data_IF_553579983984
#
_entry.id   IF_553579983984
#
_cell.length_a   1.000
_cell.length_b   1.000
_cell.length_c   1.000
_cell.angle_alpha   90.00
_cell.angle_beta   90.00
_cell.angle_gamma   90.00
#
_symmetry.space_group_name_H-M   'P 1'
#
loop_
_entity.id
_entity.type
_entity.pdbx_description
1 polymer ?
#
# COMPACT_ATOMS: atom_id res chain seq x y z
N UNK A 1 0.71 12.81 -2.56
CA UNK A 1 1.02 13.55 -4.22
C UNK A 1 -0.51 14.06 -5.10
N UNK A 2 -0.41 15.30 -5.69
CA UNK A 2 -1.72 15.40 -6.34
C UNK A 2 -2.17 14.71 -7.65
N UNK A 3 -0.33 14.37 -8.25
CA UNK A 3 -0.08 14.08 -9.63
C UNK A 3 -0.75 12.82 -10.17
N UNK A 4 -0.05 11.87 -8.78
CA UNK A 4 -0.51 10.29 -9.46
C UNK A 4 -0.98 10.06 -8.53
N UNK A 5 -1.48 10.03 -7.04
CA UNK A 5 -2.64 10.01 -6.56
C UNK A 5 -3.43 10.61 -5.83
N UNK A 6 -3.87 11.59 -6.43
CA UNK A 6 -4.65 12.77 -6.35
C UNK A 6 -4.81 12.88 -5.05
N UNK A 7 -3.68 12.86 -4.39
CA UNK A 7 -3.98 13.59 -2.59
C UNK A 7 -3.45 14.66 -2.12
N UNK A 8 -3.89 15.13 -1.16
CA UNK A 8 -2.88 16.43 -0.99
C UNK A 8 -2.58 15.75 0.83
N UNK A 9 -2.36 17.13 1.20
CA UNK A 9 -1.67 16.66 2.41
C UNK A 9 -2.48 17.00 3.73
N UNK A 10 -3.63 17.56 3.93
CA UNK A 10 -5.20 17.56 4.07
C UNK A 10 -5.99 17.11 4.41
N UNK A 11 -6.01 16.15 3.48
CA UNK A 11 -6.84 14.92 2.97
C UNK A 11 -6.46 13.84 4.60
N UNK A 12 -4.78 13.73 4.16
CA UNK A 12 -4.42 12.86 5.17
C UNK A 12 -4.65 13.84 7.02
N UNK A 13 -4.70 14.54 7.19
CA UNK A 13 -5.19 15.28 8.31
C UNK A 13 -6.40 15.50 8.81
N UNK A 14 -7.80 15.44 7.63
CA UNK A 14 -8.85 15.29 7.93
C UNK A 14 -9.37 13.53 7.94
N UNK A 15 -8.30 13.05 7.53
CA UNK A 15 -9.06 11.63 7.95
C UNK A 15 -8.48 11.02 9.09
N UNK A 16 -7.10 11.47 9.95
CA UNK A 16 -6.87 11.40 11.07
C UNK A 16 -8.25 12.21 12.20
N UNK A 17 -8.31 12.94 11.65
CA UNK A 17 -9.27 13.66 12.99
C UNK A 17 -10.92 13.10 12.67
N UNK A 18 -11.19 12.63 11.76
CA UNK A 18 -11.99 11.62 11.58
C UNK A 18 -12.53 10.37 12.16
N UNK A 19 -11.64 9.67 12.15
CA UNK A 19 -11.34 8.60 13.16
C UNK A 19 -10.64 8.12 13.73
N UNK A 20 -10.57 7.37 14.78
CA UNK A 20 -9.02 6.64 15.69
C UNK A 20 -8.23 5.66 14.79
N UNK A 21 -8.51 4.85 13.70
CA UNK A 21 -8.14 4.22 12.91
C UNK A 21 -6.52 5.18 12.40
N UNK A 22 -5.69 3.49 12.33
CA UNK A 22 -4.13 4.31 11.34
C UNK A 22 -4.41 4.79 10.39
N UNK A 23 -3.52 5.47 10.22
CA UNK A 23 -3.63 6.61 8.66
C UNK A 23 -2.62 6.46 7.95
N UNK A 24 -2.62 5.70 6.68
CA UNK A 24 -1.36 5.61 5.89
C UNK A 24 -1.35 6.71 4.62
N UNK A 25 0.70 7.33 5.04
CA UNK A 25 0.47 8.28 3.85
C UNK A 25 0.76 7.67 2.57
N UNK A 26 0.01 7.28 1.21
CA UNK A 26 0.07 6.86 0.12
C UNK A 26 0.67 8.10 -0.66
N UNK A 27 2.15 8.20 -0.69
CA UNK A 27 3.10 8.69 -1.76
C UNK A 27 4.46 8.27 -2.07
N UNK A 28 4.99 9.35 -2.83
CA UNK A 28 6.36 8.53 -3.52
C UNK A 28 7.66 8.91 -2.26
N UNK A 29 7.80 7.57 -1.34
CA UNK A 29 8.78 8.21 -0.88
C UNK A 29 10.03 8.24 -1.14
N UNK A 30 11.09 9.12 -1.16
CA UNK A 30 12.76 9.18 -2.11
C UNK A 30 13.14 9.79 -1.41
N UNK A 31 13.04 10.79 -0.44
CA UNK A 31 14.11 11.20 0.66
C UNK A 31 13.58 11.42 2.25
N UNK A 32 14.67 11.12 3.22
CA UNK A 32 14.07 10.58 4.23
C UNK A 32 13.01 12.11 4.93
N UNK A 33 13.45 13.58 4.53
CA UNK A 33 12.48 14.37 5.20
C UNK A 33 10.93 14.34 4.94
N UNK A 34 10.71 13.45 3.70
CA UNK A 34 8.93 13.06 4.01
C UNK A 34 8.74 11.80 4.84
N UNK A 35 9.86 11.35 5.53
CA UNK A 35 9.74 10.25 6.59
C UNK A 35 9.12 11.08 7.44
N UNK A 36 10.02 12.06 8.10
CA UNK A 36 9.89 13.07 8.87
C UNK A 36 8.14 14.33 8.79
N UNK A 37 8.37 14.29 7.66
CA UNK A 37 7.15 14.99 7.91
C UNK A 37 5.99 14.19 7.78
N UNK A 38 6.10 13.01 7.02
CA UNK A 38 4.45 11.96 7.30
C UNK A 38 4.40 11.78 8.61
N UNK A 39 5.04 11.92 9.89
CA UNK A 39 5.19 11.82 11.06
C UNK A 39 4.56 13.15 11.80
N UNK A 40 5.01 13.98 11.33
CA UNK A 40 4.71 15.32 11.68
C UNK A 40 3.29 15.88 11.36
N UNK A 41 2.48 15.23 10.19
CA UNK A 41 1.23 15.35 9.49
C UNK A 41 0.37 14.46 10.37
N UNK A 42 1.04 13.39 11.12
CA UNK A 42 0.20 12.39 11.91
C UNK A 42 0.12 11.35 11.38
N UNK A 43 0.58 10.46 10.44
CA UNK A 43 0.59 9.47 9.49
C UNK A 43 1.04 8.36 10.81
N UNK A 44 0.14 7.32 10.59
CA UNK A 44 0.32 5.83 10.86
C UNK A 44 1.76 4.89 10.17
N UNK A 45 1.81 5.21 9.50
CA UNK A 45 2.45 4.49 8.21
C UNK A 45 2.74 5.23 6.94
N UNK A 46 3.83 4.76 6.14
CA UNK A 46 4.66 5.34 4.72
C UNK A 46 4.35 4.37 3.81
N UNK A 47 4.33 4.32 2.56
CA UNK A 47 4.75 3.12 1.36
C UNK A 47 6.18 3.47 1.31
N UNK A 48 6.45 2.20 0.80
CA UNK A 48 8.00 2.15 0.34
C UNK A 48 7.79 1.94 -1.52
N UNK A 49 7.85 2.41 -2.30
CA UNK A 49 7.84 1.61 -3.45
C UNK A 49 8.85 1.02 -3.92
N UNK A 50 9.11 -0.18 -4.52
CA UNK A 50 10.48 -1.20 -4.18
C UNK A 50 11.06 -0.80 -6.17
N UNK A 51 10.00 -0.53 -6.95
CA UNK A 51 10.35 0.13 -8.09
C UNK A 51 11.06 1.46 -8.44
N UNK A 52 10.68 2.55 -7.04
CA UNK A 52 11.35 3.72 -6.76
C UNK A 52 12.58 3.83 -6.29
N UNK A 53 13.17 2.65 -5.49
CA UNK A 53 14.06 3.07 -4.56
C UNK A 53 14.95 1.76 -4.97
N UNK A 54 16.39 2.28 -4.42
CA UNK A 54 17.14 1.18 -4.50
C UNK A 54 17.33 0.11 -3.01
N UNK A 55 18.33 -1.31 -2.53
CA UNK A 55 18.25 -1.50 -1.29
C UNK A 55 18.79 -0.62 -0.12
N UNK A 56 19.39 -0.14 -0.19
CA UNK A 56 20.27 1.22 0.46
C UNK A 56 19.21 1.83 0.91
N UNK A 57 18.84 2.65 -0.07
CA UNK A 57 17.95 3.90 0.44
C UNK A 57 16.24 2.92 1.05
N UNK A 58 15.46 1.71 0.17
CA UNK A 58 14.67 1.32 1.31
C UNK A 58 14.72 1.00 2.62
N UNK A 59 16.18 0.37 2.58
CA UNK A 59 16.60 -0.06 4.37
C UNK A 59 16.77 1.37 5.56
N UNK A 60 17.32 2.40 4.77
CA UNK A 60 17.40 3.78 5.17
C UNK A 60 16.10 4.39 5.65
N UNK A 61 15.13 4.19 4.49
CA UNK A 61 13.74 5.19 4.69
C UNK A 61 13.41 4.03 6.01
N UNK A 62 12.99 2.77 5.91
CA UNK A 62 12.58 2.15 6.83
C UNK A 62 12.87 2.30 7.99
N UNK A 63 14.33 2.49 8.58
CA UNK A 63 14.78 2.85 9.43
C UNK A 63 14.79 3.48 10.35
N UNK A 64 14.26 5.15 9.33
CA UNK A 64 13.80 5.88 9.68
C UNK A 64 12.40 5.84 9.97
N UNK A 65 11.75 5.46 9.84
CA UNK A 65 10.15 5.34 9.75
C UNK A 65 9.92 4.48 11.02
N UNK A 66 10.33 3.46 11.46
CA UNK A 66 10.34 2.70 12.49
C UNK A 66 10.98 3.37 13.67
N UNK A 67 11.96 4.42 13.65
CA UNK A 67 12.74 4.96 14.84
C UNK A 67 11.29 6.36 15.34
N UNK A 68 10.41 6.37 14.62
CA UNK A 68 9.29 7.01 14.89
C UNK A 68 7.98 6.65 14.94
N UNK A 69 8.26 5.11 15.61
CA UNK A 69 7.11 4.25 15.46
C UNK A 69 5.87 4.68 14.58
N UNK A 70 6.17 4.56 13.36
CA UNK A 70 5.43 4.58 11.95
C UNK A 70 5.84 3.28 11.51
N UNK A 71 4.56 2.18 10.92
CA UNK A 71 4.33 1.36 10.18
C UNK A 71 5.27 1.34 8.12
N UNK A 72 5.26 0.52 7.96
CA UNK A 72 5.94 0.26 6.81
C UNK A 72 5.43 -0.45 5.69
N UNK A 73 4.39 -0.04 4.71
CA UNK A 73 3.99 -0.97 3.37
C UNK A 73 5.05 -0.93 2.49
N UNK A 74 5.67 -2.01 2.49
CA UNK A 74 6.22 -1.94 1.18
C UNK A 74 5.81 -2.56 -0.79
N UNK A 75 5.78 -1.62 -1.34
CA UNK A 75 5.06 -2.19 -2.65
C UNK A 75 5.68 -2.99 -3.35
N UNK A 76 5.23 -3.72 -4.24
CA UNK A 76 5.86 -4.27 -5.12
C UNK A 76 5.04 -5.24 -6.30
N UNK A 77 5.93 -5.25 -7.64
CA UNK A 77 4.99 -5.45 -8.66
C UNK A 77 5.56 -6.86 -9.62
N UNK A 78 6.57 -7.33 -9.39
CA UNK A 78 7.42 -8.83 -9.57
C UNK A 78 8.20 -9.55 -8.42
N UNK A 79 8.94 -10.68 -9.11
CA UNK A 79 9.57 -11.31 -8.34
C UNK A 79 10.40 -10.51 -7.85
N UNK A 80 11.44 -9.67 -8.82
CA UNK A 80 12.61 -9.31 -8.51
C UNK A 80 12.35 -8.69 -7.07
N UNK A 81 11.36 -7.44 -7.17
CA UNK A 81 10.52 -6.00 -6.49
C UNK A 81 10.69 -7.18 -5.02
N UNK A 82 10.08 -8.09 -5.26
CA UNK A 82 9.69 -8.78 -3.90
C UNK A 82 10.63 -9.60 -3.36
N UNK A 83 11.58 -10.07 -4.02
CA UNK A 83 13.10 -10.80 -3.74
C UNK A 83 13.97 -9.35 -2.17
N UNK A 84 13.68 -8.43 -2.86
CA UNK A 84 14.14 -7.53 -2.76
C UNK A 84 13.61 -6.35 -1.49
N UNK A 85 12.21 -6.49 -1.19
CA UNK A 85 11.82 -6.23 -0.35
C UNK A 85 11.44 -7.52 0.91
N UNK A 86 11.89 -8.50 0.60
CA UNK A 86 11.75 -9.73 1.56
C UNK A 86 12.93 -9.38 2.69
N UNK A 87 14.25 -8.80 2.44
CA UNK A 87 15.36 -8.20 3.31
C UNK A 87 14.94 -7.59 3.99
N UNK A 88 13.59 -6.70 4.07
CA UNK A 88 13.37 -5.35 4.58
C UNK A 88 12.35 -6.14 6.59
N UNK A 89 12.86 -5.40 7.42
CA UNK A 89 12.02 -5.80 9.02
C UNK A 89 10.30 -5.68 8.73
N UNK A 90 10.12 -4.78 8.29
CA UNK A 90 8.81 -4.69 7.81
C UNK A 90 7.89 -5.90 7.62
N UNK A 91 6.38 -6.00 8.46
CA UNK A 91 5.54 -7.30 8.17
C UNK A 91 4.99 -6.85 7.19
N UNK A 92 4.62 -6.24 6.80
CA UNK A 92 3.75 -5.23 5.68
C UNK A 92 4.36 -5.39 4.54
N UNK A 93 3.63 -6.28 3.55
CA UNK A 93 4.06 -6.31 1.82
C UNK A 93 2.48 -6.18 1.09
N UNK A 94 3.33 -5.23 -0.23
CA UNK A 94 1.56 -4.63 -0.68
C UNK A 94 2.43 -5.77 -2.13
N UNK A 95 1.57 -6.20 -2.87
CA UNK A 95 1.51 -6.50 -4.06
C UNK A 95 0.72 -5.64 -5.35
N UNK A 96 0.72 -4.89 -5.62
CA UNK A 96 0.50 -3.86 -6.71
C UNK A 96 -0.21 -4.68 -8.30
N UNK A 97 -0.94 -4.53 -8.05
CA UNK A 97 -1.84 -6.03 -9.80
C UNK A 97 -1.65 -5.22 -11.04
N UNK A 98 -1.16 -3.60 -10.67
CA UNK A 98 -1.00 -2.75 -11.97
C UNK A 98 0.14 -2.15 -12.30
N UNK A 99 0.90 -2.74 -13.55
CA UNK A 99 2.08 -3.34 -14.24
C UNK A 99 2.24 -1.17 -14.18
N UNK A 100 3.63 -0.70 -13.41
CA UNK A 100 3.84 0.84 -13.83
C UNK A 100 4.19 1.13 -15.51
N UNK A 101 4.56 0.69 -16.00
CA UNK A 101 5.25 0.42 -17.10
C UNK A 101 3.75 0.46 -18.29
N UNK A 102 3.09 -0.74 -18.44
CA UNK A 102 2.02 -0.56 -19.12
C UNK A 102 0.57 -0.25 -18.95
N UNK A 103 0.09 -0.23 -17.48
CA UNK A 103 -0.54 0.80 -16.93
C UNK A 103 -1.83 -0.93 -16.74
N UNK A 104 -1.30 -1.76 -17.28
CA UNK A 104 -2.15 -3.32 -17.10
C UNK A 104 -2.10 -3.67 -15.96
N UNK A 105 -3.82 -4.24 -15.65
CA UNK A 105 -3.98 -4.75 -14.19
C UNK A 105 -4.88 -5.88 -14.02
N UNK A 106 -3.80 -6.88 -13.82
CA UNK A 106 -4.51 -8.34 -13.22
C UNK A 106 -3.75 -8.78 -11.82
N UNK A 107 -5.23 -9.56 -11.22
CA UNK A 107 -4.97 -9.99 -9.86
C UNK A 107 -4.16 -11.00 -10.10
N UNK A 108 -4.16 -11.68 -10.87
CA UNK A 108 -2.82 -12.87 -10.98
C UNK A 108 -1.38 -12.50 -10.31
N UNK A 109 -0.68 -11.38 -10.93
CA UNK A 109 -0.06 -11.04 -10.15
C UNK A 109 0.09 -11.10 -8.37
N UNK A 110 -1.20 -10.66 -8.06
CA UNK A 110 -0.83 -11.14 -6.21
C UNK A 110 -0.92 -12.79 -5.96
N UNK A 111 -1.77 -13.29 -7.37
CA UNK A 111 -1.92 -15.08 -6.78
C UNK A 111 -0.57 -15.46 -6.99
N UNK A 112 0.18 -14.94 -8.12
CA UNK A 112 1.43 -15.53 -8.49
C UNK A 112 2.77 -15.07 -7.02
N UNK A 113 2.24 -14.69 -7.44
CA UNK A 113 3.59 -13.79 -6.01
C UNK A 113 3.16 -14.26 -4.63
N UNK A 114 2.59 -14.73 -4.41
CA UNK A 114 1.66 -14.65 -2.97
C UNK A 114 2.43 -16.39 -2.90
N UNK A 115 2.73 -17.19 -3.58
CA UNK A 115 3.59 -18.57 -3.56
C UNK A 115 4.52 -18.48 -2.95
N UNK A 116 5.35 -16.89 -2.84
CA UNK A 116 6.65 -16.93 -2.31
C UNK A 116 7.07 -15.75 -1.03
N UNK A 117 5.28 -15.34 -0.67
CA UNK A 117 5.80 -14.44 0.41
C UNK A 117 6.14 -15.17 1.57
N UNK A 118 6.38 -15.31 2.83
CA UNK A 118 6.50 -15.94 3.86
C UNK A 118 5.46 -15.70 5.08
N UNK A 119 4.92 -16.74 5.82
CA UNK A 119 3.64 -16.80 6.76
C UNK A 119 3.89 -15.58 7.34
N UNK A 120 5.16 -15.52 7.97
CA UNK A 120 5.18 -14.16 8.93
C UNK A 120 5.06 -12.57 8.49
N UNK A 121 4.69 -12.79 7.00
CA UNK A 121 4.88 -11.07 6.57
C UNK A 121 2.46 -10.82 6.26
N UNK A 122 2.48 -10.11 6.48
CA UNK A 122 0.91 -9.65 6.25
C UNK A 122 0.87 -9.07 4.92
N UNK A 123 0.25 -9.76 4.13
CA UNK A 123 -0.25 -9.35 2.49
C UNK A 123 -1.16 -8.80 2.61
N UNK A 124 -0.62 -7.43 1.98
CA UNK A 124 -1.78 -6.62 1.41
C UNK A 124 -1.55 -6.51 -0.42
N UNK A 125 -3.05 -6.93 -1.28
CA UNK A 125 -2.95 -6.47 -2.28
C UNK A 125 -3.59 -4.98 -2.94
N UNK A 126 -2.59 -4.70 -3.96
CA UNK A 126 -3.19 -3.33 -4.18
C UNK A 126 -3.70 -3.23 -6.02
N UNK A 127 -4.63 -2.47 -6.41
CA UNK A 127 -5.63 -2.34 -7.86
C UNK A 127 -6.29 -3.13 -7.39
N UNK A 128 -7.14 -3.04 -8.90
CA UNK A 128 -8.00 -4.10 -9.43
C UNK A 128 -8.56 -4.82 -9.03
N UNK A 129 -8.78 -4.27 -7.33
CA UNK A 129 -10.23 -4.78 -6.66
C UNK A 129 -11.43 -3.62 -6.63
N UNK A 130 -12.25 -4.34 -7.85
CA UNK A 130 -13.78 -3.75 -8.16
C UNK A 130 -14.87 -4.13 -7.63
N UNK A 131 -14.82 -5.40 -7.40
CA UNK A 131 -16.11 -6.38 -6.97
C UNK A 131 -15.67 -6.99 -5.89
N UNK A 132 -17.09 -7.23 -5.32
CA UNK A 132 -17.27 -8.26 -4.18
C UNK A 132 -16.41 -9.60 -5.01
N UNK A 133 -16.86 -10.36 -6.20
CA UNK A 133 -16.24 -11.50 -6.42
C UNK A 133 -14.42 -11.44 -6.48
N UNK A 134 -14.26 -10.05 -6.58
CA UNK A 134 -12.53 -9.90 -6.64
C UNK A 134 -12.14 -10.23 -5.07
N UNK A 135 -12.83 -9.74 -3.94
CA UNK A 135 -12.70 -10.05 -3.00
C UNK A 135 -12.29 -11.02 -2.27
N UNK A 136 -13.22 -12.38 -2.70
CA UNK A 136 -13.91 -13.19 -2.53
C UNK A 136 -12.74 -14.26 -3.13
N UNK A 137 -12.12 -13.80 -4.48
CA UNK A 137 -11.16 -14.27 -4.87
C UNK A 137 -10.16 -14.63 -3.82
N UNK A 138 -9.19 -13.21 -3.75
CA UNK A 138 -8.42 -13.14 -3.12
C UNK A 138 -8.21 -13.84 -1.74
N UNK A 139 -9.03 -13.34 -0.77
CA UNK A 139 -10.08 -14.13 0.37
C UNK A 139 -9.50 -15.87 0.25
N UNK A 140 -10.38 -16.44 -0.92
CA UNK A 140 -10.33 -17.78 -0.90
C UNK A 140 -8.35 -18.48 -1.74
N UNK A 141 -7.55 -17.56 -1.97
CA UNK A 141 -6.47 -17.63 -1.90
C UNK A 141 -5.47 -17.14 -0.35
N UNK A 142 -6.45 -17.06 0.32
CA UNK A 142 -5.45 -16.36 1.91
C UNK A 142 -5.39 -14.46 2.02
N UNK A 143 -5.27 -13.81 0.60
CA UNK A 143 -4.92 -12.55 0.69
C UNK A 143 -6.48 -11.68 1.43
N UNK A 144 -6.53 -10.97 2.73
CA UNK A 144 -7.72 -10.80 3.28
C UNK A 144 -7.23 -9.13 4.03
N UNK A 145 -5.90 -8.93 2.96
CA UNK A 145 -5.74 -7.16 3.37
C UNK A 145 -6.09 -6.24 2.26
N UNK A 146 -6.48 -5.69 1.86
CA UNK A 146 -6.55 -4.67 0.36
C UNK A 146 -6.26 -3.50 0.63
N UNK A 147 -6.25 -2.70 -0.31
CA UNK A 147 -5.70 -1.14 -0.66
C UNK A 147 -5.98 -0.93 -1.65
N UNK A 148 -7.43 -0.32 -1.59
CA UNK A 148 -8.56 0.24 -2.53
C UNK A 148 -8.65 1.43 -2.73
N UNK A 149 -8.88 2.20 -3.69
CA UNK A 149 -8.04 3.97 -3.74
C UNK A 149 -9.74 4.17 -4.95
N UNK A 150 -9.14 3.38 -6.20
CA UNK A 150 -9.67 4.15 -7.29
C UNK A 150 -11.31 4.00 -7.79
N UNK A 151 -11.61 2.55 -6.95
CA UNK A 151 -13.07 2.44 -6.66
C UNK A 151 -13.86 3.31 -6.32
N UNK A 152 -13.60 3.86 -4.94
CA UNK A 152 -14.10 4.37 -4.29
C UNK A 152 -14.11 6.10 -4.73
N UNK A 153 -12.94 6.38 -5.23
CA UNK A 153 -12.59 7.70 -5.16
C UNK A 153 -13.50 8.20 -6.66
N UNK A 154 -14.37 7.24 -7.66
CA UNK A 154 -15.49 7.14 -8.76
C UNK A 154 -16.83 7.31 -8.32
N UNK A 155 -16.71 6.58 -6.80
CA UNK A 155 -18.05 6.37 -6.39
C UNK A 155 -18.76 7.49 -6.19
N UNK A 156 -19.99 7.52 -6.20
CA UNK A 156 -20.79 9.30 -5.89
C UNK A 156 -20.60 9.06 -4.13
N UNK A 157 -21.20 8.19 -3.56
CA UNK A 157 -20.95 7.51 -2.38
C UNK A 157 -19.95 6.54 -1.86
N UNK A 158 -18.37 6.99 -1.10
CA UNK A 158 -17.82 5.57 -1.46
C UNK A 158 -17.77 5.00 0.02
N UNK A 159 -18.90 5.74 0.59
CA UNK A 159 -18.73 4.54 2.14
C UNK A 159 -20.14 3.54 1.92
N UNK A 160 -20.80 3.74 0.59
CA UNK A 160 -21.54 3.17 0.49
C UNK A 160 -21.18 1.48 -0.22
N UNK A 161 -19.92 2.43 -1.42
CA UNK A 161 -19.21 1.57 -2.06
C UNK A 161 -18.07 0.81 -1.32
N UNK A 162 -17.53 0.81 -0.25
CA UNK A 162 -16.82 0.16 0.96
C UNK A 162 -18.01 -0.84 0.97
N UNK A 163 -19.20 -0.80 1.71
CA UNK A 163 -20.29 -1.51 2.25
C UNK A 163 -20.23 -2.79 0.99
N UNK A 164 -20.58 -2.14 0.03
CA UNK A 164 -21.00 -3.07 -1.05
C UNK A 164 -20.07 -4.01 -1.40
N UNK A 165 -18.55 -3.56 -1.08
CA UNK A 165 -17.41 -4.43 -1.91
C UNK A 165 -16.84 -5.31 -0.51
N UNK A 166 -17.00 -4.97 0.44
CA UNK A 166 -16.76 -5.78 1.82
C UNK A 166 -17.97 -6.20 2.99
N UNK A 167 -19.04 -5.60 2.71
CA UNK A 167 -20.16 -6.32 3.58
C UNK A 167 -20.76 -7.41 3.34
#
# INVERSE_FOLDING_TARGET
>A
DRQFFQGEPDFLKQARASCQLPVLRKDFMVDAWQIYESRAMGADAILLIAACLDDAQMKDLEAIALSLDMAVLVEVHDQAELERALKLKTPLLGINNRNLKTFEVTLDTTLVLRAMVPADKLLVTESGIHTRADVLRMGAAGVNAFLVGEAFMRAPEPGEALEALFG
#
